data_IF_334673332870
#
_entry.id   IF_334673332870
#
_cell.length_a   1.000
_cell.length_b   1.000
_cell.length_c   1.000
_cell.angle_alpha   90.00
_cell.angle_beta   90.00
_cell.angle_gamma   90.00
#
_symmetry.space_group_name_H-M   'P 1'
#
loop_
_entity.id
_entity.type
_entity.pdbx_description
1 polymer ?
#
# COMPACT_ATOMS: atom_id res chain seq x y z
N UNK A 1 13.76 3.28 8.95
CA UNK A 1 13.04 2.45 8.01
C UNK A 1 11.86 2.27 8.90
N UNK A 2 11.47 0.80 9.82
CA UNK A 2 10.53 0.05 10.13
C UNK A 2 9.18 1.16 10.51
N UNK A 3 9.75 2.23 11.55
CA UNK A 3 8.80 3.03 11.64
C UNK A 3 8.04 3.71 10.73
N UNK A 4 8.93 4.00 9.35
CA UNK A 4 8.23 5.07 8.50
C UNK A 4 7.49 4.19 7.44
N UNK A 5 7.55 3.31 7.55
CA UNK A 5 6.88 1.45 6.79
C UNK A 5 5.50 1.82 7.44
N UNK A 6 5.88 1.72 8.80
CA UNK A 6 4.68 1.45 9.08
C UNK A 6 3.45 1.98 9.37
N UNK A 7 4.26 3.63 9.11
CA UNK A 7 3.18 4.73 9.36
C UNK A 7 2.70 4.80 7.85
N UNK A 8 3.31 4.73 6.63
CA UNK A 8 2.77 5.36 5.51
C UNK A 8 2.52 4.22 5.34
N UNK A 9 2.48 2.86 5.03
CA UNK A 9 1.91 1.49 3.94
C UNK A 9 0.41 1.64 4.20
N UNK A 10 -0.23 1.75 4.88
CA UNK A 10 -1.51 1.93 4.53
C UNK A 10 -2.46 3.12 4.47
N UNK A 11 -1.41 4.80 4.96
CA UNK A 11 -1.82 5.83 4.61
C UNK A 11 -2.01 6.34 2.87
N UNK A 12 -2.55 6.91 2.43
CA UNK A 12 -2.52 7.15 0.74
C UNK A 12 -1.52 7.94 0.44
N UNK A 13 -0.35 7.90 1.17
CA UNK A 13 1.02 8.94 1.07
C UNK A 13 2.22 8.28 0.38
N UNK A 14 2.27 7.05 -0.11
CA UNK A 14 3.66 6.04 -0.49
C UNK A 14 4.64 6.06 -0.24
N UNK A 15 4.86 4.84 0.86
CA UNK A 15 5.36 4.51 1.68
C UNK A 15 6.92 4.38 0.77
N UNK A 16 6.44 3.45 -0.57
CA UNK A 16 7.96 3.60 -1.33
C UNK A 16 9.17 5.41 -1.32
N UNK A 17 7.98 6.29 -1.90
CA UNK A 17 9.08 7.42 -1.65
C UNK A 17 9.43 8.02 -0.26
N UNK A 18 9.17 7.72 0.88
CA UNK A 18 9.27 7.89 1.93
C UNK A 18 10.64 7.03 2.10
N UNK A 19 10.55 5.88 2.07
CA UNK A 19 11.45 4.92 2.26
C UNK A 19 12.31 5.13 1.61
N UNK A 20 12.77 5.58 0.27
CA UNK A 20 13.93 5.67 -0.76
C UNK A 20 14.67 7.39 -0.15
N UNK A 21 13.48 7.98 0.63
CA UNK A 21 14.35 9.54 1.24
C UNK A 21 15.13 9.09 2.25
N UNK A 22 14.26 8.48 3.32
CA UNK A 22 14.88 7.81 4.64
C UNK A 22 16.27 6.90 4.40
N UNK A 23 15.99 6.00 3.96
CA UNK A 23 16.81 5.33 3.33
C UNK A 23 18.43 6.08 2.66
N UNK A 24 17.95 6.82 2.06
CA UNK A 24 19.55 7.81 1.54
C UNK A 24 19.76 8.63 2.55
N UNK A 25 19.01 9.48 3.35
CA UNK A 25 19.64 9.98 4.77
C UNK A 25 19.78 8.92 5.69
N UNK A 26 19.65 8.29 5.76
CA UNK A 26 20.77 7.32 7.19
C UNK A 26 21.62 6.23 5.92
N UNK A 27 22.02 6.59 4.91
CA UNK A 27 23.09 6.10 4.26
C UNK A 27 22.46 4.37 4.20
N UNK A 28 21.42 3.93 4.24
CA UNK A 28 20.99 2.50 3.88
C UNK A 28 20.29 2.45 2.85
N UNK A 29 21.17 2.52 1.81
CA UNK A 29 20.67 1.87 0.00
C UNK A 29 21.44 0.80 -0.38
N UNK A 30 21.89 0.20 0.17
CA UNK A 30 22.84 -1.12 -0.16
C UNK A 30 21.58 -2.15 -0.55
N UNK A 31 22.37 -3.25 -1.53
CA UNK A 31 21.11 -4.29 -1.74
C UNK A 31 20.44 -5.21 -0.54
N UNK A 32 20.83 -5.07 0.77
CA UNK A 32 20.36 -5.22 1.69
C UNK A 32 19.50 -4.63 2.21
N UNK A 33 19.24 -3.08 1.74
CA UNK A 33 18.29 -2.57 2.22
C UNK A 33 16.89 -2.53 1.40
N UNK A 34 16.98 -3.81 0.04
CA UNK A 34 16.38 -4.14 -0.28
C UNK A 34 15.13 -5.53 0.16
N UNK A 35 15.97 -5.73 1.18
CA UNK A 35 15.49 -7.21 1.89
C UNK A 35 15.07 -6.90 3.13
N UNK A 36 15.56 -5.41 3.70
CA UNK A 36 15.08 -5.12 4.83
C UNK A 36 13.79 -4.28 5.04
N UNK A 37 13.66 -4.11 3.72
CA UNK A 37 12.62 -3.27 3.11
C UNK A 37 11.19 -4.69 3.16
N UNK A 38 11.35 -5.56 2.46
CA UNK A 38 10.58 -6.44 2.64
C UNK A 38 10.38 -7.28 3.56
N UNK A 39 11.15 -7.33 5.30
CA UNK A 39 11.07 -8.02 6.37
C UNK A 39 10.07 -6.52 7.02
N UNK A 40 10.40 -5.29 7.10
CA UNK A 40 9.18 -4.27 7.35
C UNK A 40 8.24 -4.31 6.70
N UNK A 41 7.54 -4.24 5.50
CA UNK A 41 6.16 -4.60 4.96
C UNK A 41 5.83 -5.69 4.98
N UNK A 42 6.00 -6.70 5.72
CA UNK A 42 6.16 -8.09 6.38
C UNK A 42 5.49 -7.83 7.79
N UNK A 43 5.90 -7.04 8.45
CA UNK A 43 5.55 -6.06 9.53
C UNK A 43 4.46 -5.72 9.45
N UNK A 44 4.63 -5.05 8.45
CA UNK A 44 3.07 -3.77 8.52
C UNK A 44 2.25 -4.71 7.90
N UNK A 45 1.80 -5.65 6.87
CA UNK A 45 0.71 -6.40 6.41
C UNK A 45 0.36 -7.44 7.87
N UNK A 46 1.43 -7.90 8.83
CA UNK A 46 0.57 -8.54 9.79
C UNK A 46 0.60 -8.05 10.80
N UNK A 47 0.32 -6.53 11.18
CA UNK A 47 -0.68 -5.71 11.43
C UNK A 47 -1.82 -5.52 11.10
N UNK A 48 -2.42 -5.42 9.84
CA UNK A 48 -3.78 -5.45 9.45
C UNK A 48 -4.06 -6.94 9.59
N UNK A 49 -3.30 -8.39 9.81
CA UNK A 49 -3.60 -9.52 9.61
C UNK A 49 -4.48 -9.66 11.18
N UNK A 50 -3.84 -8.97 12.73
CA UNK A 50 -4.36 -8.67 13.73
C UNK A 50 -5.06 -8.38 13.76
N UNK A 51 -5.43 -7.04 13.24
CA UNK A 51 -6.09 -6.27 13.67
C UNK A 51 -7.33 -7.12 13.04
N UNK A 52 -8.11 -7.28 11.92
CA UNK A 52 -8.80 -8.05 10.94
C UNK A 52 -8.87 -9.68 11.58
N UNK A 53 -8.03 -10.18 12.75
CA UNK A 53 -7.63 -11.79 12.96
C UNK A 53 -9.44 -12.03 12.73
N UNK A 54 -10.44 -12.02 13.64
CA UNK A 54 -11.41 -12.09 13.74
C UNK A 54 -12.27 -12.77 12.57
N UNK A 55 -12.17 -11.27 11.91
CA UNK A 55 -13.12 -11.60 10.39
C UNK A 55 -12.31 -12.68 9.30
N UNK A 56 -10.82 -12.62 9.08
CA UNK A 56 -10.45 -13.75 8.41
C UNK A 56 -10.14 -14.91 9.10
N UNK A 57 -10.11 -14.98 9.60
CA UNK A 57 -10.14 -16.51 10.24
C UNK A 57 -11.48 -17.05 10.35
N UNK A 58 -12.80 -16.26 10.40
CA UNK A 58 -14.29 -16.60 10.14
C UNK A 58 -14.45 -16.53 8.68
N UNK A 59 -13.94 -16.35 8.08
CA UNK A 59 -13.75 -16.37 6.73
C UNK A 59 -13.54 -17.70 5.77
N UNK A 60 -11.99 -17.95 7.03
CA UNK A 60 -11.52 -18.97 6.38
C UNK A 60 -12.21 -20.71 7.01
N UNK A 61 -12.85 -20.45 8.08
CA UNK A 61 -13.69 -21.20 8.63
C UNK A 61 -14.69 -21.97 8.43
N UNK A 62 -15.55 -20.73 7.81
CA UNK A 62 -17.07 -20.57 7.42
C UNK A 62 -16.59 -21.03 6.13
N UNK A 63 -15.58 -20.94 5.02
CA UNK A 63 -15.73 -21.07 3.18
C UNK A 63 -16.33 -22.59 3.01
N UNK A 64 -16.74 -23.44 3.61
CA UNK A 64 -17.59 -24.52 3.43
C UNK A 64 -19.29 -24.44 3.24
N UNK A 65 -19.36 -23.60 4.30
CA UNK A 65 -21.11 -23.80 4.94
C UNK A 65 -22.00 -21.74 4.83
N UNK A 66 -20.68 -21.06 4.57
CA UNK A 66 -21.54 -19.79 4.54
C UNK A 66 -21.21 -19.12 3.25
N UNK A 67 -22.15 -18.19 2.16
CA UNK A 67 -21.60 -18.27 1.18
C UNK A 67 -21.44 -16.56 1.30
N UNK A 68 -21.18 -15.49 2.34
CA UNK A 68 -20.89 -15.08 2.54
C UNK A 68 -19.50 -14.62 2.64
N UNK A 69 -19.07 -15.74 3.41
CA UNK A 69 -17.34 -16.05 3.52
C UNK A 69 -16.71 -16.10 1.95
N UNK A 70 -17.32 -17.40 1.45
CA UNK A 70 -16.68 -17.38 0.14
C UNK A 70 -16.89 -16.29 -0.59
N UNK A 71 -18.02 -15.18 -0.83
CA UNK A 71 -18.13 -14.40 -1.37
C UNK A 71 -17.06 -13.40 -1.31
N UNK A 72 -17.08 -12.93 0.31
CA UNK A 72 -15.43 -12.06 1.07
C UNK A 72 -14.27 -12.79 0.48
N UNK A 73 -13.76 -14.33 0.55
CA UNK A 73 -12.50 -14.35 -0.32
C UNK A 73 -12.42 -14.32 -1.49
N UNK A 74 -13.81 -14.75 -2.28
CA UNK A 74 -13.59 -14.48 -3.94
C UNK A 74 -13.11 -13.14 -4.41
N UNK A 75 -13.98 -12.25 -3.34
CA UNK A 75 -13.71 -10.82 -3.82
C UNK A 75 -11.90 -10.54 -3.46
N UNK A 76 -11.34 -10.67 -2.38
CA UNK A 76 -10.33 -10.80 -2.33
C UNK A 76 -9.54 -11.17 -3.14
N UNK A 77 -9.91 -12.43 -3.51
CA UNK A 77 -8.70 -13.21 -4.85
C UNK A 77 -8.83 -12.34 -5.84
N UNK A 78 -10.43 -12.35 -6.59
CA UNK A 78 -10.56 -11.75 -8.06
C UNK A 78 -10.04 -10.03 -7.77
N UNK A 79 -10.22 -9.19 -7.04
CA UNK A 79 -9.01 -8.33 -6.91
C UNK A 79 -7.80 -7.84 -6.63
N UNK A 80 -6.88 -8.94 -6.21
CA UNK A 80 -5.83 -9.30 -6.08
C UNK A 80 -5.51 -9.59 -7.63
N UNK A 81 -5.79 -10.17 -8.43
CA UNK A 81 -5.63 -11.16 -9.61
C UNK A 81 -4.97 -10.28 -10.68
N UNK A 82 -5.52 -8.53 -11.17
CA UNK A 82 -5.07 -8.16 -11.95
C UNK A 82 -3.56 -7.27 -11.48
N UNK A 83 -3.25 -7.53 -10.53
CA UNK A 83 -1.69 -6.77 -9.79
C UNK A 83 -0.92 -7.64 -9.79
N UNK A 84 -1.66 -9.30 -9.49
CA UNK A 84 -0.50 -10.50 -10.04
C UNK A 84 -0.21 -10.54 -11.30
N UNK A 85 -1.20 -10.86 -12.43
CA UNK A 85 -0.66 -11.15 -13.18
C UNK A 85 0.09 -9.38 -14.09
N UNK A 86 -0.24 -8.24 -13.79
CA UNK A 86 0.17 -7.25 -14.20
C UNK A 86 1.58 -7.01 -13.47
N UNK A 87 1.96 -7.27 -12.30
CA UNK A 87 2.98 -7.17 -11.63
C UNK A 87 3.86 -8.11 -12.13
N UNK A 88 3.62 -9.84 -12.49
CA UNK A 88 4.82 -10.56 -12.91
C UNK A 88 4.63 -10.06 -14.10
N UNK A 89 3.89 -9.64 -15.15
CA UNK A 89 4.74 -9.09 -16.93
C UNK A 89 5.48 -7.66 -16.76
N UNK A 90 5.09 -7.57 -15.80
CA UNK A 90 5.76 -5.71 -16.09
C UNK A 90 6.72 -5.34 -14.97
N UNK A 91 6.76 -6.17 -13.78
CA UNK A 91 7.58 -5.92 -12.93
C UNK A 91 9.01 -5.48 -13.70
N UNK A 92 9.92 -5.98 -14.20
CA UNK A 92 10.92 -5.78 -14.77
C UNK A 92 11.33 -4.40 -15.54
N UNK A 93 10.19 -4.10 -16.32
CA UNK A 93 10.15 -2.44 -17.00
C UNK A 93 9.51 -1.47 -16.32
N UNK A 94 8.69 -2.45 -15.06
CA UNK A 94 8.40 -1.33 -14.30
C UNK A 94 9.58 -0.26 -13.16
N UNK A 95 10.57 -1.37 -12.76
CA UNK A 95 11.54 -1.00 -12.19
C UNK A 95 12.50 -0.62 -12.56
N UNK A 96 12.80 -1.19 -14.54
CA UNK A 96 14.20 -0.07 -15.27
C UNK A 96 13.72 1.65 -15.87
N UNK A 97 12.12 1.91 -15.73
CA UNK A 97 11.85 3.15 -16.09
C UNK A 97 11.10 3.41 -15.27
N UNK A 98 10.68 3.35 -14.09
CA UNK A 98 9.24 4.26 -13.57
C UNK A 98 10.47 4.65 -12.38
N UNK A 99 11.13 4.09 -11.72
CA UNK A 99 12.15 4.66 -10.35
C UNK A 99 13.09 5.01 -10.54
N UNK A 100 12.76 6.56 -10.74
CA UNK A 100 13.08 7.98 -10.80
C UNK A 100 12.51 9.02 -10.17
N UNK A 101 13.11 10.36 -9.76
CA UNK A 101 12.53 11.10 -9.12
C UNK A 101 11.06 12.25 -10.09
N UNK A 102 11.51 12.31 -10.99
CA UNK A 102 10.24 13.00 -11.94
C UNK A 102 9.48 11.85 -11.89
N UNK A 103 9.62 11.13 -11.84
CA UNK A 103 7.84 9.65 -12.08
C UNK A 103 7.80 9.85 -10.52
N UNK A 104 8.44 9.34 -8.97
CA UNK A 104 8.06 9.81 -8.00
C UNK A 104 7.34 11.13 -7.86
N UNK A 105 8.00 12.26 -7.74
CA UNK A 105 7.27 13.31 -7.56
C UNK A 105 6.03 13.33 -8.61
N UNK A 106 6.06 13.15 -9.54
CA UNK A 106 4.81 13.54 -10.36
C UNK A 106 3.46 12.40 -9.96
N UNK A 107 3.80 11.33 -9.57
CA UNK A 107 3.13 10.92 -8.87
C UNK A 107 2.40 11.21 -8.02
N UNK A 108 3.51 11.49 -6.86
CA UNK A 108 3.05 12.06 -5.83
C UNK A 108 2.01 13.27 -5.77
N UNK A 109 2.47 14.09 -6.88
CA UNK A 109 1.52 15.57 -7.28
C UNK A 109 0.21 14.78 -7.57
N UNK A 110 -0.24 14.26 -8.81
CA UNK A 110 -0.68 13.98 -9.76
C UNK A 110 -1.67 13.08 -8.51
N UNK A 111 -1.24 12.17 -7.94
CA UNK A 111 -2.33 10.98 -7.16
C UNK A 111 -2.88 12.69 -6.02
N UNK A 112 -2.61 13.50 -5.73
CA UNK A 112 -2.73 14.36 -4.74
C UNK A 112 -3.94 15.13 -5.58
N UNK A 113 -4.04 15.13 -6.26
CA UNK A 113 -4.63 16.88 -7.57
C UNK A 113 -6.00 15.39 -7.58
N UNK A 114 -5.75 14.19 -8.16
CA UNK A 114 -7.09 13.05 -8.02
C UNK A 114 -7.52 12.69 -6.93
N UNK A 115 -6.67 12.79 -5.48
CA UNK A 115 -7.42 12.79 -4.02
C UNK A 115 -8.21 14.42 -3.98
N UNK A 116 -7.82 15.22 -4.20
CA UNK A 116 -8.24 16.82 -4.10
C UNK A 116 -9.60 16.64 -5.08
N UNK A 117 -9.54 16.21 -6.25
CA UNK A 117 -10.97 16.33 -7.48
C UNK A 117 -11.91 15.63 -6.74
N UNK A 118 -11.66 13.99 -6.38
CA UNK A 118 -12.23 12.95 -5.76
C UNK A 118 -13.42 13.51 -4.66
N UNK A 119 -12.47 14.24 -3.45
CA UNK A 119 -13.32 14.96 -2.23
C UNK A 119 -13.98 15.66 -2.34
N UNK A 120 -13.57 16.65 -3.62
CA UNK A 120 -15.24 17.77 -3.85
C UNK A 120 -16.27 17.35 -4.62
N UNK A 121 -15.98 15.66 -5.04
CA UNK A 121 -17.09 15.14 -5.92
C UNK A 121 -17.89 14.55 -4.53
N UNK A 122 -16.96 14.02 -3.35
CA UNK A 122 -17.63 13.18 -2.82
C UNK A 122 -19.21 13.37 -1.89
N UNK A 123 -19.63 13.69 -2.63
CA UNK A 123 -21.42 13.62 -2.80
C UNK A 123 -21.81 12.97 -4.26
N UNK A 124 -20.47 12.40 -4.76
CA UNK A 124 -20.96 10.99 -5.72
C UNK A 124 -22.19 10.46 -3.98
N UNK A 125 -22.69 9.75 -4.79
CA UNK A 125 -23.87 8.85 -4.19
C UNK A 125 -23.14 7.72 -3.93
N UNK A 126 -22.43 7.30 -2.49
CA UNK A 126 -22.18 6.45 -2.03
C UNK A 126 -23.51 4.74 -2.37
N UNK A 127 -22.93 4.08 -3.23
CA UNK A 127 -23.54 2.90 -3.37
C UNK A 127 -23.78 1.64 -2.55
N UNK A 128 -22.03 1.32 -2.10
CA UNK A 128 -21.52 0.80 -1.07
C UNK A 128 -20.83 1.18 0.27
N UNK A 129 -21.88 0.83 1.09
CA UNK A 129 -21.44 1.53 2.72
C UNK A 129 -20.73 0.40 3.48
N UNK A 130 -20.85 -0.89 3.19
CA UNK A 130 -20.34 -2.20 3.73
C UNK A 130 -19.07 -2.94 2.92
N UNK A 131 -18.10 -3.24 3.44
CA UNK A 131 -17.42 -4.30 2.32
C UNK A 131 -17.95 -5.34 2.38
N UNK A 132 -18.81 -5.64 2.78
CA UNK A 132 -19.54 -7.26 2.78
C UNK A 132 -20.79 -7.10 1.50
N UNK A 133 -20.78 -5.89 1.06
CA UNK A 133 -21.74 -5.67 -0.30
C UNK A 133 -21.08 -5.49 -1.46
N UNK A 134 -19.71 -5.43 -1.29
CA UNK A 134 -19.08 -5.74 -2.75
C UNK A 134 -19.24 -6.38 -3.09
N UNK A 135 -19.63 -6.51 -4.86
CA UNK A 135 -19.51 -7.37 -5.81
C UNK A 135 -18.15 -8.08 -6.06
N UNK A 136 -18.17 -9.20 -6.73
CA UNK A 136 -17.00 -9.51 -7.74
C UNK A 136 -16.32 -8.47 -8.90
N UNK A 137 -17.55 -8.35 -9.44
CA UNK A 137 -17.41 -6.88 -10.40
C UNK A 137 -16.70 -5.77 -10.06
N UNK A 138 -16.98 -4.85 -8.54
CA UNK A 138 -16.59 -3.93 -8.18
C UNK A 138 -14.78 -4.42 -7.52
N UNK A 139 -15.12 -5.65 -6.82
CA UNK A 139 -13.66 -6.04 -7.00
C UNK A 139 -12.50 -6.14 -7.93
N UNK A 140 -12.86 -6.19 -8.89
CA UNK A 140 -12.02 -6.60 -10.10
C UNK A 140 -11.85 -5.12 -10.14
N UNK A 141 -12.84 -4.07 -10.60
CA UNK A 141 -12.24 -2.65 -10.90
C UNK A 141 -11.29 -2.27 -10.11
N UNK A 142 -11.56 -2.76 -8.53
CA UNK A 142 -10.75 -1.81 -7.56
C UNK A 142 -9.31 -2.47 -7.72
N UNK A 143 -9.22 -4.02 -8.56
CA UNK A 143 -7.90 -4.64 -8.70
C UNK A 143 -7.41 -4.14 -9.91
N UNK A 144 -7.77 -3.66 -10.44
CA UNK A 144 -7.41 -3.10 -12.09
C UNK A 144 -7.02 -1.37 -11.77
N UNK A 145 -7.73 -1.04 -10.78
CA UNK A 145 -7.07 0.26 -10.02
C UNK A 145 -5.81 0.08 -8.99
N UNK A 146 -6.23 -0.60 -8.53
CA UNK A 146 -4.87 -1.07 -7.90
C UNK A 146 -3.56 -1.60 -8.47
N UNK A 147 -2.81 -1.86 -9.89
CA UNK A 147 -2.25 -1.49 -10.75
C UNK A 147 -1.46 -0.41 -10.97
N UNK A 148 -2.45 0.51 -10.64
CA UNK A 148 -1.26 2.10 -10.95
C UNK A 148 -0.67 2.74 -9.63
N UNK A 149 -0.78 1.65 -8.62
CA UNK A 149 -0.02 1.74 -7.16
C UNK A 149 1.62 0.73 -7.59
N UNK A 150 1.72 0.65 -8.30
CA UNK A 150 2.78 -0.23 -9.11
C UNK A 150 3.93 0.80 -9.47
N UNK A 151 3.41 2.25 -10.00
CA UNK A 151 4.19 3.35 -10.39
C UNK A 151 4.70 4.21 -8.76
N UNK A 152 6.04 4.25 -8.64
CA UNK A 152 6.56 4.48 -7.51
C UNK A 152 6.14 6.17 -7.17
N UNK A 153 5.81 6.02 -6.04
CA UNK A 153 4.85 7.61 -5.66
C UNK A 153 3.26 7.42 -5.53
N UNK A 154 2.77 6.58 -6.49
CA UNK A 154 1.27 6.61 -6.77
C UNK A 154 0.62 6.24 -5.22
N UNK A 155 1.00 5.62 -4.26
CA UNK A 155 0.28 4.87 -3.47
C UNK A 155 -0.22 3.73 -3.65
N UNK A 156 0.08 2.64 -3.45
CA UNK A 156 -1.11 1.50 -3.47
C UNK A 156 -2.43 1.32 -2.86
N UNK A 157 -2.33 1.74 -1.22
CA UNK A 157 -3.54 2.38 -0.54
C UNK A 157 -4.11 3.58 -1.24
N UNK A 158 -3.66 4.55 -1.60
CA UNK A 158 -4.07 6.02 -2.20
C UNK A 158 -4.92 5.14 -3.60
N UNK A 159 -4.74 4.74 -4.45
CA UNK A 159 -4.93 4.10 -5.73
C UNK A 159 -6.12 3.59 -5.76
N UNK A 160 -6.38 2.44 -4.49
CA UNK A 160 -7.80 1.60 -4.03
C UNK A 160 -8.49 2.08 -3.30
N UNK A 161 -8.09 2.64 -2.30
CA UNK A 161 -9.22 3.44 -1.84
C UNK A 161 -9.56 4.60 -2.34
N UNK A 162 -9.24 5.22 -3.23
CA UNK A 162 -9.50 7.02 -3.97
C UNK A 162 -10.59 5.98 -5.44
N UNK A 163 -10.09 5.09 -5.99
CA UNK A 163 -10.39 4.47 -6.72
C UNK A 163 -11.87 3.64 -6.67
N UNK A 164 -11.44 2.84 -5.14
CA UNK A 164 -13.00 2.12 -4.82
C UNK A 164 -14.16 3.47 -4.68
N UNK A 165 -13.63 4.61 -4.19
CA UNK A 165 -14.72 5.84 -3.63
C UNK A 165 -15.24 6.39 -5.50
N UNK A 166 -14.13 6.25 -6.20
CA UNK A 166 -14.81 6.99 -7.51
C UNK A 166 -15.87 5.63 -7.82
N UNK A 167 -15.53 4.36 -7.37
CA UNK A 167 -16.65 3.30 -8.10
C UNK A 167 -17.90 3.61 -6.98
N UNK A 168 -17.74 4.19 -5.84
CA UNK A 168 -18.83 4.28 -5.30
C UNK A 168 -18.89 4.02 -3.79
N UNK A 169 -17.69 2.89 -3.01
CA UNK A 169 -17.56 2.43 -2.04
C UNK A 169 -17.85 3.85 -1.46
N UNK A 170 -18.18 3.69 0.28
CA UNK A 170 -17.49 5.13 1.25
C UNK A 170 -16.70 4.85 1.35
N UNK A 171 -15.76 5.79 2.28
CA UNK A 171 -14.71 5.96 2.84
C UNK A 171 -14.04 4.66 3.08
N UNK A 172 -14.92 4.21 3.86
CA UNK A 172 -14.69 2.92 4.95
C UNK A 172 -14.51 2.08 4.25
N UNK A 173 -15.38 1.76 3.56
CA UNK A 173 -15.39 0.10 2.84
C UNK A 173 -14.30 0.40 1.86
N UNK A 174 -13.92 1.79 1.24
CA UNK A 174 -12.93 1.28 0.34
C UNK A 174 -11.30 1.59 1.15
N UNK A 175 -11.42 1.86 2.20
CA UNK A 175 -10.62 1.63 3.38
C UNK A 175 -10.25 0.21 3.66
N UNK A 176 -11.05 -0.63 3.90
CA UNK A 176 -11.24 -1.99 4.63
C UNK A 176 -10.67 -2.48 3.17
N UNK A 177 -11.62 -2.74 1.96
CA UNK A 177 -11.12 -3.31 1.13
C UNK A 177 -9.63 -3.10 0.87
N UNK A 178 -8.99 -1.99 0.58
CA UNK A 178 -7.97 -2.06 0.41
C UNK A 178 -6.93 -2.81 1.26
N UNK A 179 -6.99 -2.80 2.76
CA UNK A 179 -6.48 -3.71 4.12
C UNK A 179 -6.50 -4.73 3.55
N UNK A 180 -7.96 -5.06 2.98
CA UNK A 180 -8.09 -6.82 2.87
C UNK A 180 -7.10 -7.20 1.62
N UNK A 181 -7.16 -6.46 0.57
CA UNK A 181 -6.31 -6.48 -1.04
C UNK A 181 -5.24 -6.54 -0.66
N UNK A 182 -4.37 -5.72 0.73
CA UNK A 182 -2.82 -5.50 0.78
C UNK A 182 -2.12 -7.09 1.17
N UNK A 183 -3.34 -7.89 2.09
CA UNK A 183 -2.51 -8.83 2.35
C UNK A 183 -2.14 -9.97 1.38
N UNK A 184 -2.89 -10.19 0.31
CA UNK A 184 -2.43 -10.84 -0.92
C UNK A 184 -1.50 -10.74 -1.60
N UNK A 185 -1.51 -9.12 -1.81
CA UNK A 185 -0.30 -8.52 -2.72
C UNK A 185 1.01 -7.84 -2.26
N UNK A 186 0.96 -7.93 -0.75
CA UNK A 186 2.06 -7.90 0.15
C UNK A 186 3.28 -8.69 0.06
N UNK A 187 2.48 -9.82 0.47
CA UNK A 187 2.50 -11.42 0.85
C UNK A 187 3.25 -11.53 -0.48
N UNK A 188 2.21 -11.74 -1.32
CA UNK A 188 3.36 -12.01 -2.88
C UNK A 188 4.34 -11.17 -3.35
N UNK A 189 4.13 -10.18 -3.16
CA UNK A 189 5.35 -9.26 -3.37
C UNK A 189 6.64 -9.60 -2.45
N UNK A 190 6.53 -9.49 -1.51
CA UNK A 190 7.56 -9.39 -0.14
C UNK A 190 8.15 -11.20 -0.34
N UNK A 191 7.09 -11.99 -0.86
CA UNK A 191 7.64 -13.13 -0.93
C UNK A 191 8.44 -13.73 -2.28
N UNK A 192 7.99 -13.43 -3.68
CA UNK A 192 8.53 -12.73 -4.78
C UNK A 192 10.11 -12.17 -4.28
N UNK A 193 10.44 -11.12 -4.29
CA UNK A 193 11.48 -10.28 -3.66
C UNK A 193 12.46 -11.57 -2.76
N UNK A 194 11.79 -11.98 -1.79
CA UNK A 194 12.64 -12.98 -1.06
C UNK A 194 13.15 -14.45 -1.48
N UNK A 195 12.51 -14.64 -2.35
CA UNK A 195 13.14 -15.99 -3.49
C UNK A 195 14.04 -15.14 -3.80
N UNK A 196 13.93 -13.85 -5.16
CA UNK A 196 14.44 -13.52 -5.75
C UNK A 196 16.11 -12.93 -5.22
N UNK A 197 16.00 -12.26 -4.18
CA UNK A 197 17.23 -11.71 -3.38
C UNK A 197 17.79 -12.74 -2.17
N UNK A 198 17.59 -13.87 -2.07
CA UNK A 198 17.57 -14.89 -1.12
C UNK A 198 19.18 -14.87 -1.16
N UNK A 199 19.83 -14.84 -1.95
CA UNK A 199 21.61 -14.64 -1.77
C UNK A 199 22.39 -13.46 -1.09
N UNK A 200 21.16 -12.79 -1.10
CA UNK A 200 21.92 -11.84 -0.02
C UNK A 200 21.33 -12.03 1.35
N UNK A 201 20.60 -12.67 2.01
CA UNK A 201 20.39 -12.98 3.38
C UNK A 201 21.55 -13.49 4.29
N UNK A 202 21.54 -12.93 5.21
CA UNK A 202 22.99 -13.73 5.95
C UNK A 202 21.83 -13.61 7.86
N UNK A 203 22.67 -14.47 8.34
CA UNK A 203 22.28 -14.69 9.58
C UNK A 203 22.94 -13.76 10.69
N UNK A 204 23.36 -13.23 10.31
CA UNK A 204 23.99 -11.81 10.80
C UNK A 204 23.22 -10.57 10.72
N UNK A 205 22.22 -10.31 10.03
CA UNK A 205 21.58 -8.98 9.49
C UNK A 205 19.88 -9.92 10.24
N UNK A 206 19.88 -10.60 10.96
CA UNK A 206 18.65 -11.18 11.82
C UNK A 206 18.54 -10.45 12.86
N UNK A 207 19.20 -9.71 13.59
CA UNK A 207 18.99 -8.80 14.70
C UNK A 207 18.02 -7.07 14.34
N UNK A 208 18.63 -7.09 12.85
CA UNK A 208 18.15 -5.88 11.98
C UNK A 208 16.71 -5.98 11.34
N UNK A 209 16.25 -6.93 11.38
CA UNK A 209 15.17 -7.26 10.76
C UNK A 209 14.47 -7.73 11.30
N UNK A 210 14.17 -8.13 12.81
CA UNK A 210 13.43 -8.40 13.92
C UNK A 210 13.36 -6.59 14.57
N UNK A 211 14.38 -6.20 14.90
CA UNK A 211 13.74 -5.14 15.33
C UNK A 211 13.18 -4.23 14.06
N UNK A 212 13.47 -3.93 13.02
CA UNK A 212 12.35 -3.57 12.31
C UNK A 212 11.35 -3.75 11.93
N UNK A 213 11.03 -5.29 11.72
CA UNK A 213 10.03 -5.56 10.96
C UNK A 213 9.03 -5.48 12.46
N UNK A 214 9.81 -5.43 14.14
CA UNK A 214 8.89 -5.01 14.91
C UNK A 214 8.61 -3.67 15.31
N UNK A 215 9.06 -2.55 15.31
CA UNK A 215 8.83 -1.09 14.60
C UNK A 215 7.42 -1.03 13.78
N UNK A 216 7.69 -1.38 12.41
CA UNK A 216 7.05 -1.65 11.12
C UNK A 216 5.72 -2.22 11.73
N UNK A 217 5.19 -3.35 12.39
CA UNK A 217 4.05 -4.14 13.10
C UNK A 217 3.97 -2.99 13.54
N UNK A 218 4.15 -2.74 15.28
CA UNK A 218 3.58 -1.69 16.18
C UNK A 218 3.08 -0.39 15.73
N UNK A 219 3.74 -0.03 14.76
CA UNK A 219 3.67 1.36 13.68
C UNK A 219 2.42 1.45 12.73
N UNK A 220 2.32 0.14 12.21
CA UNK A 220 0.99 -0.23 11.23
C UNK A 220 -0.02 -0.64 12.25
N UNK A 221 -0.15 -1.39 13.45
CA UNK A 221 -0.87 -1.69 13.80
C UNK A 221 -1.57 -0.49 14.11
N UNK A 222 -1.34 0.76 15.12
CA UNK A 222 -1.24 1.89 15.61
C UNK A 222 -2.37 2.95 14.39
N UNK A 223 -1.22 2.92 13.66
CA UNK A 223 -1.74 3.54 11.96
C UNK A 223 -2.92 3.18 11.28
N UNK A 224 -3.04 1.53 10.98
CA UNK A 224 -4.37 1.13 10.82
C UNK A 224 -5.83 1.15 11.24
N UNK A 225 -5.57 1.38 12.90
CA UNK A 225 -6.59 1.37 14.08
C UNK A 225 -7.31 3.09 14.27
N UNK A 226 -5.94 3.58 14.22
CA UNK A 226 -6.11 5.47 13.35
C UNK A 226 -6.94 5.64 12.36
N UNK A 227 -6.36 5.28 11.66
CA UNK A 227 -7.19 5.64 10.21
C UNK A 227 -8.58 5.15 9.81
N UNK A 228 -8.59 3.70 10.47
CA UNK A 228 -10.19 3.31 10.48
C UNK A 228 -11.12 4.47 11.22
N UNK A 229 -10.52 5.00 12.06
CA UNK A 229 -11.45 6.02 12.97
C UNK A 229 -11.36 7.03 12.81
N UNK A 230 -10.11 7.82 11.78
CA UNK A 230 -10.19 8.82 10.67
C UNK A 230 -11.08 8.79 9.52
N UNK A 231 -11.13 8.14 9.36
CA UNK A 231 -11.69 7.97 8.00
C UNK A 231 -13.37 8.01 7.61
N UNK A 232 -14.40 7.40 9.55
CA UNK A 232 -15.39 7.66 9.37
C UNK A 232 -15.99 9.01 9.81
N UNK A 233 -14.93 9.98 9.86
CA UNK A 233 -15.69 11.41 10.41
C UNK A 233 -14.71 12.15 9.43
N UNK A 234 -13.50 12.04 8.82
CA UNK A 234 -12.41 13.25 8.17
C UNK A 234 -12.52 12.77 6.44
N UNK A 235 -12.38 14.04 5.62
CA UNK A 235 -11.73 13.64 4.37
C UNK A 235 -10.14 13.39 4.11
N UNK A 236 -9.47 12.65 2.70
CA UNK A 236 -8.74 12.73 2.58
C UNK A 236 -7.90 13.42 2.18
N UNK A 237 -8.60 15.21 2.22
CA UNK A 237 -7.49 16.06 2.08
C UNK A 237 -6.17 16.56 2.63
N UNK A 238 -6.12 16.67 3.83
CA UNK A 238 -5.11 16.55 4.55
C UNK A 238 -3.69 15.96 3.77
N UNK A 239 -4.09 14.26 3.52
CA UNK A 239 -2.99 13.79 2.44
C UNK A 239 -2.71 14.00 1.22
N UNK A 240 -3.27 14.86 0.35
CA UNK A 240 -3.53 15.62 -1.01
C UNK A 240 -2.88 16.50 -0.50
N UNK A 241 -2.60 17.31 0.71
CA UNK A 241 -1.73 18.47 0.54
C UNK A 241 -0.44 18.17 1.26
N UNK A 242 -0.17 17.21 1.88
CA UNK A 242 1.10 16.13 2.60
C UNK A 242 1.48 15.79 0.83
N UNK A 243 1.21 15.16 0.12
CA UNK A 243 1.79 14.72 -0.87
C UNK A 243 2.21 15.68 -1.82
N UNK A 244 1.73 16.74 -2.00
CA UNK A 244 1.52 18.41 -2.96
C UNK A 244 3.40 18.76 -1.97
N UNK A 245 3.42 18.37 -0.78
CA UNK A 245 4.59 19.36 0.18
C UNK A 245 5.85 17.70 -0.23
N UNK A 246 5.48 16.87 -0.42
CA UNK A 246 6.51 15.78 -0.11
C UNK A 246 6.82 16.15 -1.64
N UNK A 247 5.96 15.52 -2.97
CA UNK A 247 6.39 15.66 -4.02
C UNK A 247 7.86 17.00 -4.46
N UNK A 248 7.18 18.12 -3.65
CA UNK A 248 8.39 19.22 -3.90
C UNK A 248 9.68 18.86 -3.40
N UNK A 249 9.43 18.44 -2.20
CA UNK A 249 10.88 17.50 -1.48
C UNK A 249 11.35 16.58 -2.19
N UNK A 250 10.44 15.72 -2.69
CA UNK A 250 11.18 15.13 -4.21
C UNK A 250 11.95 15.44 -5.27
N UNK A 251 11.37 16.65 -5.66
CA UNK A 251 11.98 16.94 -6.75
C UNK A 251 13.24 17.83 -5.87
N UNK A 252 13.15 18.92 -5.00
CA UNK A 252 14.25 19.18 -4.27
C UNK A 252 15.65 18.78 -3.84
N UNK A 253 15.29 17.64 -2.97
CA UNK A 253 16.68 16.63 -3.30
C UNK A 253 16.83 15.70 -4.39
N UNK A 254 16.02 15.89 -5.28
CA UNK A 254 16.54 15.20 -6.85
C UNK A 254 17.40 16.11 -7.52
N UNK A 255 17.31 17.66 -7.18
CA UNK A 255 18.09 18.60 -7.69
C UNK A 255 19.07 18.92 -7.35
N UNK A 256 19.17 19.16 -5.88
CA UNK A 256 20.40 19.38 -5.07
C UNK A 256 21.16 18.05 -4.76
N UNK A 257 20.87 16.71 -5.62
CA UNK A 257 22.09 15.72 -5.72
C UNK A 257 21.83 14.74 -4.26
N UNK A 258 21.46 15.53 -3.32
CA UNK A 258 20.98 15.11 -1.64
C UNK A 258 20.44 13.66 -1.73
N UNK A 259 19.85 12.82 -2.35
CA UNK A 259 18.99 11.73 -2.41
C UNK A 259 18.96 11.05 -4.31
N UNK A 260 19.97 9.79 -4.45
CA UNK A 260 19.76 8.97 -5.05
C UNK A 260 18.17 8.57 -5.10
N UNK A 261 17.16 9.11 -6.27
CA UNK A 261 16.14 8.49 -6.73
C UNK A 261 15.50 7.70 -7.81
N UNK A 262 16.62 6.65 -8.02
CA UNK A 262 17.35 5.38 -8.65
C UNK A 262 17.36 4.12 -8.02
N UNK A 263 15.86 3.12 -7.74
CA UNK A 263 15.56 2.09 -7.73
C UNK A 263 16.49 0.65 -7.57
#
# INVERSE_FOLDING_TARGET
MGIVEGLTEFLPISSTGHLILTGSLLGFSDDKSKVFDIAIQTGAILAVVIVYWSRLAGAVAHLGDRPAARRFVLNIAVGFLPAAVIGLLAYKTIKAHLFNAPVVAGAFIVGALIILWVERRARLEVRIDNVDDITALDALKVGFVQCLGMIPGTSRSGATIIGGMLLGLSRRAATEFSFFLAIPTLIAAGGYSLWTERALLSAADLPLFVVGFGFSFVFAWLCVRWLLRYVSTHTFVPFAWYRIAFGVVVLATAWSGLVDWQG
#
